data_IF_556909712452
#
_entry.id   IF_556909712452
#
_cell.length_a   1.000
_cell.length_b   1.000
_cell.length_c   1.000
_cell.angle_alpha   90.00
_cell.angle_beta   90.00
_cell.angle_gamma   90.00
#
_symmetry.space_group_name_H-M   'P 1'
#
loop_
_entity.id
_entity.type
_entity.pdbx_description
1 polymer ?
#
# COMPACT_ATOMS: atom_id res chain seq x y z
N UNK A 1 -18.94 1.28 12.06
CA UNK A 1 -18.70 1.26 10.86
C UNK A 1 -17.58 1.69 10.03
N UNK A 2 -16.48 0.90 9.65
CA UNK A 2 -15.46 1.72 8.55
C UNK A 2 -16.95 2.03 7.59
N UNK A 3 -16.33 3.48 6.68
CA UNK A 3 -16.60 4.01 5.46
C UNK A 3 -16.45 3.22 4.27
N UNK A 4 -15.04 3.06 4.43
CA UNK A 4 -14.44 2.21 3.44
C UNK A 4 -13.70 0.58 4.05
N UNK A 5 -13.75 0.20 3.04
CA UNK A 5 -13.39 -1.21 3.00
C UNK A 5 -12.25 -1.89 1.51
N UNK A 6 -12.13 -2.39 2.56
CA UNK A 6 -10.63 -3.70 1.30
C UNK A 6 -11.05 -4.97 1.22
N UNK A 7 -10.66 -5.88 0.06
CA UNK A 7 -11.42 -7.11 -0.47
C UNK A 7 -10.26 -7.21 -1.36
N UNK A 8 -10.16 -8.55 -1.79
CA UNK A 8 -9.16 -8.99 -2.68
C UNK A 8 -9.92 -9.09 -3.91
N UNK A 9 -9.25 -8.70 -5.15
CA UNK A 9 -9.68 -8.16 -6.52
C UNK A 9 -10.71 -9.94 -7.21
N UNK A 10 -11.05 -9.33 -7.84
CA UNK A 10 -12.57 -10.22 -8.67
C UNK A 10 -12.03 -9.99 -10.00
N UNK A 11 -12.05 -11.00 -10.94
CA UNK A 11 -12.13 -11.01 -12.43
C UNK A 11 -13.41 -9.69 -13.07
N UNK A 12 -14.20 -10.04 -12.18
CA UNK A 12 -15.56 -8.65 -12.74
C UNK A 12 -15.15 -7.02 -12.17
N UNK A 13 -13.80 -7.12 -11.69
CA UNK A 13 -13.53 -5.89 -11.53
C UNK A 13 -12.55 -4.59 -12.34
N UNK A 14 -12.36 -5.45 -13.54
CA UNK A 14 -11.78 -4.69 -14.45
C UNK A 14 -12.39 -3.64 -14.82
N UNK A 15 -13.82 -3.50 -15.35
CA UNK A 15 -13.95 -2.24 -15.75
C UNK A 15 -14.36 -1.19 -14.53
N UNK A 16 -14.72 -1.61 -12.90
CA UNK A 16 -14.39 -0.82 -12.23
C UNK A 16 -13.01 -0.38 -11.60
N UNK A 17 -12.35 -0.62 -11.65
CA UNK A 17 -10.86 -0.09 -11.59
C UNK A 17 -10.16 0.56 -12.70
N UNK A 18 -10.71 -0.17 -13.56
CA UNK A 18 -10.15 0.82 -14.89
C UNK A 18 -11.02 2.61 -14.94
N UNK A 19 -12.37 2.38 -15.09
CA UNK A 19 -12.87 3.60 -14.43
C UNK A 19 -12.77 4.16 -13.68
N UNK A 20 -12.38 4.00 -12.13
CA UNK A 20 -11.78 4.68 -11.07
C UNK A 20 -10.53 4.89 -11.18
N UNK A 21 -9.02 4.42 -12.24
CA UNK A 21 -7.67 5.00 -12.96
C UNK A 21 -8.01 6.47 -13.92
N UNK A 22 -9.15 5.80 -14.58
CA UNK A 22 -9.28 6.94 -15.89
C UNK A 22 -9.47 8.36 -15.32
N UNK A 23 -10.67 8.19 -14.85
CA UNK A 23 -11.13 9.78 -13.93
C UNK A 23 -10.26 10.23 -13.10
N UNK A 24 -9.20 9.91 -12.79
CA UNK A 24 -8.18 9.90 -12.06
C UNK A 24 -6.62 9.99 -12.62
N UNK A 25 -6.57 10.04 -13.77
CA UNK A 25 -5.39 9.67 -14.07
C UNK A 25 -4.56 10.94 -14.16
N UNK A 26 -4.47 12.21 -14.59
CA UNK A 26 -3.75 13.30 -14.00
C UNK A 26 -3.06 13.09 -12.57
N UNK A 27 -4.33 13.02 -11.75
CA UNK A 27 -3.75 12.60 -10.24
C UNK A 27 -2.57 11.75 -9.98
N UNK A 28 -2.88 10.70 -10.85
CA UNK A 28 -2.33 9.13 -10.24
C UNK A 28 -0.98 8.83 -11.30
N UNK A 29 -0.88 9.76 -12.22
CA UNK A 29 0.25 9.75 -13.02
C UNK A 29 1.52 10.66 -12.58
N UNK A 30 1.25 11.24 -11.79
CA UNK A 30 2.01 11.92 -11.18
C UNK A 30 2.96 11.75 -10.17
N UNK A 31 2.48 10.20 -9.64
CA UNK A 31 2.76 9.33 -8.18
C UNK A 31 3.06 8.15 -8.77
N UNK A 32 2.29 7.68 -9.74
CA UNK A 32 2.37 6.38 -10.20
C UNK A 32 2.37 5.98 -11.66
N UNK A 33 4.10 5.13 -11.75
CA UNK A 33 4.61 5.33 -13.08
C UNK A 33 4.11 4.27 -14.02
N UNK A 34 3.29 3.35 -13.75
CA UNK A 34 2.27 2.73 -14.33
C UNK A 34 0.87 3.45 -15.39
N UNK A 35 0.77 4.39 -14.91
CA UNK A 35 -0.23 5.34 -14.96
C UNK A 35 0.09 6.34 -16.23
N UNK A 36 0.16 5.47 -17.50
CA UNK A 36 0.84 6.45 -18.47
C UNK A 36 -0.52 7.12 -19.49
N UNK A 37 0.43 7.70 -20.19
CA UNK A 37 -1.19 8.79 -21.57
C UNK A 37 -1.89 7.77 -22.27
N UNK A 38 -1.11 6.04 -22.54
CA UNK A 38 -1.07 5.11 -23.29
C UNK A 38 -2.24 4.29 -22.54
N UNK A 39 -2.39 4.49 -20.86
CA UNK A 39 -3.24 3.48 -20.11
C UNK A 39 -4.79 3.09 -20.83
N UNK A 40 -4.76 1.85 -20.63
CA UNK A 40 -6.21 1.40 -21.40
C UNK A 40 -6.96 0.39 -20.92
N UNK A 41 -8.30 -0.07 -20.87
CA UNK A 41 -9.10 -1.09 -20.03
C UNK A 41 -8.01 -2.56 -20.35
N UNK A 42 -7.22 -3.05 -21.55
CA UNK A 42 -6.31 -3.61 -21.53
C UNK A 42 -5.51 -3.93 -20.02
N UNK A 43 -4.87 -2.58 -20.07
CA UNK A 43 -4.17 -2.67 -18.74
C UNK A 43 -4.40 -2.82 -17.37
N UNK A 44 -5.68 -2.48 -17.22
CA UNK A 44 -6.56 -2.59 -15.95
C UNK A 44 -7.10 -4.49 -16.06
N UNK A 45 -7.25 -5.38 -17.25
CA UNK A 45 -7.15 -6.45 -17.53
C UNK A 45 -5.95 -6.92 -16.60
N UNK A 46 -5.06 -6.78 -17.90
CA UNK A 46 -3.69 -7.54 -16.80
C UNK A 46 -3.42 -7.45 -15.91
N UNK A 47 -3.29 -6.13 -15.09
CA UNK A 47 -3.37 -6.01 -13.63
C UNK A 47 -4.81 -6.58 -12.69
N UNK A 48 -5.97 -6.81 -12.97
CA UNK A 48 -6.79 -7.61 -12.17
C UNK A 48 -6.29 -9.03 -12.58
N UNK A 49 -5.80 -9.57 -13.42
CA UNK A 49 -5.47 -11.15 -13.74
C UNK A 49 -4.18 -11.20 -12.97
N UNK A 50 -3.17 -10.51 -12.85
CA UNK A 50 -1.76 -10.19 -12.21
C UNK A 50 -2.50 -10.20 -10.58
N UNK A 51 -3.07 -9.38 -10.39
CA UNK A 51 -3.55 -9.51 -8.50
C UNK A 51 -3.54 -10.51 -8.28
N UNK A 52 -5.00 -11.19 -8.90
CA UNK A 52 -5.66 -12.50 -8.90
C UNK A 52 -4.13 -13.48 -8.12
N UNK A 53 -3.60 -13.69 -9.56
CA UNK A 53 -2.64 -14.94 -9.54
C UNK A 53 -1.34 -14.58 -8.06
N UNK A 54 -0.99 -13.50 -8.19
CA UNK A 54 -0.16 -13.07 -7.15
C UNK A 54 -0.54 -13.45 -5.36
N UNK A 55 -2.22 -13.01 -5.49
CA UNK A 55 -2.65 -14.31 -4.08
C UNK A 55 -2.10 -15.53 -3.80
N UNK A 56 -2.65 -16.37 -5.08
CA UNK A 56 -2.15 -17.60 -5.07
C UNK A 56 -0.65 -18.15 -4.96
N UNK A 57 0.12 -17.44 -5.70
CA UNK A 57 1.37 -17.34 -5.75
C UNK A 57 2.30 -16.71 -4.12
N UNK A 58 1.30 -16.23 -3.75
CA UNK A 58 1.93 -15.46 -2.14
C UNK A 58 3.17 -14.31 -2.81
N UNK A 59 3.00 -13.77 -3.86
CA UNK A 59 4.32 -12.70 -4.48
C UNK A 59 3.71 -11.30 -4.50
N UNK A 60 2.15 -10.97 -4.08
CA UNK A 60 1.64 -9.86 -3.62
C UNK A 60 0.20 -10.22 -3.28
N UNK A 61 -0.31 -9.27 -2.19
CA UNK A 61 -1.30 -9.07 -1.62
C UNK A 61 -2.23 -7.98 -1.87
N UNK A 62 -2.68 -7.87 -2.87
CA UNK A 62 -3.54 -6.80 -3.80
C UNK A 62 -5.07 -6.49 -3.57
N UNK A 63 -5.23 -5.68 -3.07
CA UNK A 63 -7.31 -5.64 -3.06
C UNK A 63 -7.33 -3.95 -3.44
N UNK A 64 -8.63 -4.19 -3.79
CA UNK A 64 -9.79 -2.82 -4.10
C UNK A 64 -10.02 -2.26 -2.74
N UNK A 65 -10.04 -1.25 -3.04
CA UNK A 65 -10.74 -0.01 -2.00
C UNK A 65 -12.18 -0.36 -2.59
N UNK A 66 -12.80 -0.80 -1.54
CA UNK A 66 -14.73 -0.21 -1.92
C UNK A 66 -15.55 0.62 -0.92
N UNK A 67 -16.02 1.55 -1.07
CA UNK A 67 -17.21 2.27 -0.47
C UNK A 67 -18.23 1.44 0.08
N UNK A 68 -18.12 1.35 1.18
CA UNK A 68 -19.13 0.27 1.94
C UNK A 68 -20.32 0.25 1.63
N UNK A 69 -21.10 1.95 1.72
CA UNK A 69 -22.39 2.02 1.50
C UNK A 69 -23.17 1.47 -0.25
N UNK A 70 -21.89 1.80 -1.29
CA UNK A 70 -22.83 2.13 -2.85
C UNK A 70 -21.72 0.66 -3.47
N UNK A 71 -21.09 0.22 -2.47
CA UNK A 71 -20.37 -0.57 -3.43
C UNK A 71 -19.25 -0.72 -4.31
N UNK A 72 -19.02 0.69 -5.13
CA UNK A 72 -18.25 1.33 -5.97
C UNK A 72 -16.94 0.98 -5.29
N UNK A 73 -15.99 0.85 -6.51
CA UNK A 73 -14.41 0.46 -6.21
C UNK A 73 -14.06 1.83 -6.43
N UNK A 74 -13.14 2.44 -5.38
CA UNK A 74 -12.47 3.75 -5.58
C UNK A 74 -11.14 3.90 -6.18
N UNK A 75 -10.46 3.08 -5.52
CA UNK A 75 -8.95 2.71 -5.50
C UNK A 75 -8.81 1.41 -5.45
N UNK A 76 -7.08 1.39 -5.15
CA UNK A 76 -6.71 0.16 -5.46
C UNK A 76 -5.28 0.56 -3.45
N UNK A 77 -4.94 -1.12 -2.95
CA UNK A 77 -4.02 -0.92 -2.29
C UNK A 77 -3.28 -2.71 -1.84
N UNK A 78 -2.10 -2.23 -1.52
CA UNK A 78 -1.87 -3.91 -1.33
C UNK A 78 -0.54 -3.98 -0.55
N UNK A 79 0.49 -5.08 -0.61
CA UNK A 79 1.17 -5.11 0.17
C UNK A 79 2.00 -6.21 -1.03
N UNK A 80 3.34 -5.38 -1.34
CA UNK A 80 4.26 -6.44 -1.81
C UNK A 80 5.92 -5.91 -1.67
N UNK A 81 6.51 -6.10 -3.04
CA UNK A 81 8.33 -6.12 -2.22
C UNK A 81 8.31 -6.87 -0.94
N UNK A 82 7.90 -8.33 -0.86
CA UNK A 82 7.86 -9.54 0.15
C UNK A 82 9.21 -9.95 0.05
N UNK A 83 9.71 -9.03 1.72
CA UNK A 83 10.89 -9.58 1.82
C UNK A 83 10.67 -10.80 3.33
N UNK A 84 10.67 -12.09 2.72
CA UNK A 84 9.86 -13.09 3.83
C UNK A 84 11.11 -13.49 4.78
N UNK A 85 12.61 -13.01 4.75
CA UNK A 85 13.50 -13.67 5.53
C UNK A 85 13.31 -12.60 6.89
N UNK A 86 13.14 -11.33 6.25
CA UNK A 86 13.10 -10.23 7.39
C UNK A 86 11.97 -9.46 8.09
N UNK A 87 10.53 -10.45 7.14
CA UNK A 87 9.88 -10.09 7.23
C UNK A 87 9.08 -8.82 7.62
N UNK A 88 9.68 -8.18 5.86
CA UNK A 88 9.33 -6.92 5.87
C UNK A 88 8.68 -6.98 4.09
N UNK A 89 7.81 -6.07 4.47
CA UNK A 89 6.79 -5.43 2.87
C UNK A 89 6.65 -4.16 2.56
N UNK A 90 6.61 -3.59 1.68
CA UNK A 90 6.34 -2.15 0.79
C UNK A 90 4.57 -2.24 1.06
N UNK A 91 4.21 -1.22 1.44
CA UNK A 91 2.46 -1.00 1.10
C UNK A 91 2.38 0.43 0.47
N UNK A 92 1.27 -0.46 -0.67
CA UNK A 92 1.15 0.65 -1.37
C UNK A 92 -0.22 1.37 -1.73
N UNK A 93 -0.48 2.51 -2.01
CA UNK A 93 -2.32 2.67 -2.40
C UNK A 93 -2.45 3.87 -3.49
N UNK A 94 -3.34 3.86 -3.52
CA UNK A 94 -3.82 4.87 -4.87
C UNK A 94 -5.32 4.88 -4.11
N UNK A 95 -6.23 6.46 -4.39
CA UNK A 95 -7.35 6.55 -4.53
C UNK A 95 -8.25 7.58 -5.76
N UNK A 96 -9.70 7.20 -5.84
CA UNK A 96 -10.20 8.21 -7.06
C UNK A 96 -10.22 9.15 -6.74
N UNK A 97 -10.21 10.13 -7.82
CA UNK A 97 -10.16 12.02 -7.63
C UNK A 97 -11.27 12.09 -6.76
N UNK A 98 -12.33 11.34 -7.17
CA UNK A 98 -13.82 11.80 -6.39
C UNK A 98 -13.84 11.36 -5.00
N UNK A 99 -12.61 10.97 -4.43
CA UNK A 99 -12.70 9.88 -3.29
C UNK A 99 -11.79 10.43 -2.08
N UNK A 100 -10.51 12.18 -2.74
CA UNK A 100 -9.69 12.26 -2.11
C UNK A 100 -9.90 12.90 -0.95
N UNK A 101 -9.19 12.96 0.02
CA UNK A 101 -10.04 13.90 1.37
C UNK A 101 -10.89 13.43 2.34
N UNK A 102 -11.38 12.04 2.17
CA UNK A 102 -12.50 11.20 2.27
C UNK A 102 -12.03 10.55 3.31
N UNK A 103 -10.47 10.31 3.89
CA UNK A 103 -10.37 9.21 4.78
C UNK A 103 -10.04 7.49 4.21
N UNK A 104 -10.52 7.33 2.78
CA UNK A 104 -10.29 6.38 2.06
C UNK A 104 -8.80 5.79 2.21
N UNK A 105 -7.87 6.30 1.78
CA UNK A 105 -6.52 5.93 2.01
C UNK A 105 -6.14 5.33 3.27
N UNK A 106 -6.62 6.34 4.49
CA UNK A 106 -5.85 5.97 5.69
C UNK A 106 -6.77 4.50 6.24
N UNK A 107 -8.20 4.43 5.90
CA UNK A 107 -9.03 3.55 6.27
C UNK A 107 -8.25 1.96 5.83
N UNK A 108 -7.71 2.08 4.22
CA UNK A 108 -7.51 0.96 3.80
C UNK A 108 -6.06 0.77 4.10
N UNK A 109 -4.90 1.40 4.60
CA UNK A 109 -3.45 1.31 5.02
C UNK A 109 -3.80 0.53 6.57
N UNK A 110 -4.76 1.01 7.50
CA UNK A 110 -5.15 0.58 8.81
C UNK A 110 -5.42 -1.14 8.67
N UNK A 111 -6.40 -1.02 7.54
CA UNK A 111 -7.04 -2.48 7.45
C UNK A 111 -5.48 -3.29 6.55
N UNK A 112 -4.67 -3.08 6.03
CA UNK A 112 -3.86 -3.83 5.52
C UNK A 112 -2.80 -4.00 6.58
N UNK A 113 -2.43 -2.86 7.10
CA UNK A 113 -1.60 -3.43 8.22
C UNK A 113 -1.85 -4.66 9.15
N UNK A 114 -3.19 -4.51 9.93
CA UNK A 114 -4.07 -5.47 10.34
C UNK A 114 -3.77 -6.61 9.60
N UNK A 115 -4.65 -6.85 8.26
CA UNK A 115 -3.96 -8.51 8.04
C UNK A 115 -2.54 -8.49 7.28
N UNK A 116 -1.83 -7.92 7.62
CA UNK A 116 -0.38 -7.80 7.48
C UNK A 116 0.07 -8.55 8.27
N UNK A 117 0.25 -7.74 9.89
CA UNK A 117 0.28 -8.34 11.06
C UNK A 117 -0.18 -8.97 11.74
N UNK A 118 -1.17 -9.67 11.18
CA UNK A 118 -2.40 -10.78 12.29
C UNK A 118 -2.50 -12.09 11.38
N UNK A 119 -2.80 -11.51 9.91
CA UNK A 119 -2.94 -13.06 9.54
C UNK A 119 -1.49 -13.36 8.85
N UNK A 120 -0.34 -12.63 8.31
CA UNK A 120 0.56 -12.62 7.41
C UNK A 120 2.25 -13.08 8.23
N UNK A 121 1.60 -12.28 9.45
CA UNK A 121 2.85 -12.29 10.41
C UNK A 121 4.08 -11.02 10.10
N UNK A 122 3.76 -10.54 9.30
CA UNK A 122 5.00 -9.49 9.20
C UNK A 122 5.37 -8.21 10.21
N UNK A 123 6.62 -8.09 10.40
CA UNK A 123 7.34 -7.34 11.15
C UNK A 123 7.78 -5.87 10.88
N UNK A 124 7.25 -5.74 9.96
CA UNK A 124 7.69 -4.02 8.94
C UNK A 124 6.86 -4.02 7.86
N UNK A 125 6.11 -2.82 7.83
CA UNK A 125 5.68 -2.55 6.91
C UNK A 125 6.20 -0.96 6.00
N UNK A 126 6.81 -1.06 5.19
CA UNK A 126 7.14 0.67 4.48
C UNK A 126 6.01 1.22 3.71
N UNK A 127 5.82 2.49 3.84
CA UNK A 127 5.15 3.50 2.79
C UNK A 127 6.22 4.36 2.12
N UNK A 128 6.62 3.82 1.15
CA UNK A 128 6.96 4.91 0.24
C UNK A 128 6.67 6.19 -0.50
N UNK A 129 7.06 7.10 -0.27
CA UNK A 129 6.16 9.07 -0.44
C UNK A 129 7.00 9.37 -1.01
N UNK A 130 6.65 10.02 -2.77
CA UNK A 130 7.44 10.72 -3.01
C UNK A 130 7.40 12.32 -2.36
N UNK A 131 8.78 12.64 -2.15
CA UNK A 131 8.93 13.90 -1.33
C UNK A 131 8.07 15.05 -1.45
N UNK A 132 7.65 15.65 -2.86
CA UNK A 132 6.46 16.31 -2.73
C UNK A 132 5.02 15.75 -2.52
N UNK A 133 4.40 14.74 -2.51
CA UNK A 133 3.34 13.91 -2.25
C UNK A 133 3.00 14.33 -0.84
N UNK A 134 2.65 15.48 -0.18
CA UNK A 134 1.82 15.71 0.95
C UNK A 134 0.71 15.25 1.31
N UNK A 135 0.13 14.64 0.13
CA UNK A 135 -1.47 13.78 0.69
C UNK A 135 -1.07 12.65 0.98
N UNK A 136 -0.33 11.65 -0.05
CA UNK A 136 0.34 10.38 0.70
C UNK A 136 1.13 10.89 2.04
N UNK A 137 1.81 11.63 2.13
CA UNK A 137 2.71 11.82 3.68
C UNK A 137 1.76 11.83 4.66
N UNK A 138 0.71 12.32 4.29
CA UNK A 138 -0.11 12.57 5.87
C UNK A 138 -1.36 11.44 5.62
N UNK A 139 -1.21 10.86 4.84
CA UNK A 139 -1.81 9.25 4.85
C UNK A 139 -1.11 8.83 5.85
N UNK A 140 0.58 8.04 5.51
CA UNK A 140 0.97 7.64 6.51
C UNK A 140 0.94 8.31 7.75
N UNK A 141 1.39 9.42 8.07
CA UNK A 141 0.96 9.99 9.54
C UNK A 141 -0.26 9.56 10.32
N UNK A 142 -1.31 9.81 9.45
CA UNK A 142 -2.82 9.57 9.94
C UNK A 142 -2.97 7.74 10.20
N UNK A 143 -2.01 7.43 9.61
CA UNK A 143 -2.22 5.76 9.79
C UNK A 143 -0.97 5.18 10.99
N UNK A 144 -0.33 6.19 11.62
CA UNK A 144 0.48 6.11 12.79
C UNK A 144 1.59 5.34 12.10
N UNK A 145 2.10 5.37 11.13
CA UNK A 145 3.30 5.02 10.42
C UNK A 145 4.39 6.52 11.19
N UNK A 146 5.53 5.91 11.67
CA UNK A 146 7.03 6.55 12.01
C UNK A 146 7.64 7.10 10.80
N UNK A 147 7.83 8.45 10.27
CA UNK A 147 8.69 8.96 9.08
C UNK A 147 10.11 8.15 9.95
N UNK A 148 10.71 7.76 9.11
CA UNK A 148 12.26 7.20 9.51
C UNK A 148 13.48 8.18 8.62
N UNK A 149 13.18 9.46 7.69
CA UNK A 149 14.17 10.16 6.53
C UNK A 149 13.31 10.03 5.30
N UNK A 150 14.27 10.37 4.77
CA UNK A 150 14.42 10.96 3.28
C UNK A 150 15.75 9.85 2.22
N UNK A 151 14.75 8.82 1.60
CA UNK A 151 15.69 8.27 0.67
C UNK A 151 15.91 8.88 -0.61
N UNK A 152 17.30 9.27 -1.24
CA UNK A 152 18.04 9.69 -2.38
C UNK A 152 17.20 8.40 -3.35
N UNK A 153 17.06 9.15 -4.29
CA UNK A 153 17.06 8.37 -5.98
C UNK A 153 15.87 7.05 -5.41
N UNK A 154 14.85 7.00 -4.58
CA UNK A 154 14.00 6.23 -4.01
C UNK A 154 13.18 5.23 -5.07
N UNK A 155 12.58 5.94 -5.53
CA UNK A 155 11.24 6.23 -6.72
C UNK A 155 11.82 6.61 -8.13
N UNK A 156 11.57 6.01 -8.81
CA UNK A 156 11.61 6.57 -10.20
C UNK A 156 9.69 6.34 -10.93
N UNK A 157 9.66 7.74 -11.30
CA UNK A 157 8.40 8.39 -11.21
C UNK A 157 8.53 9.31 -13.36
N UNK A 158 7.96 8.91 -14.22
CA UNK A 158 8.35 9.39 -15.52
C UNK A 158 9.99 8.79 -15.84
N UNK A 159 10.11 7.85 -15.87
CA UNK A 159 11.61 7.66 -16.02
C UNK A 159 12.82 9.03 -15.41
N UNK A 160 12.44 9.41 -14.23
CA UNK A 160 13.90 10.10 -13.45
C UNK A 160 13.35 9.47 -12.15
N UNK A 161 14.72 9.65 -11.37
CA UNK A 161 14.69 9.51 -10.28
C UNK A 161 14.38 10.60 -9.01
N UNK A 162 13.67 10.02 -8.17
CA UNK A 162 13.40 10.96 -6.96
C UNK A 162 13.59 10.57 -5.76
N UNK A 163 13.72 11.30 -4.99
CA UNK A 163 13.30 11.02 -3.26
C UNK A 163 12.74 11.21 -2.76
N UNK A 164 12.16 10.42 -1.98
CA UNK A 164 11.32 9.85 -0.89
C UNK A 164 11.11 9.59 0.37
N UNK A 165 10.33 10.04 1.28
CA UNK A 165 9.86 9.98 2.27
C UNK A 165 9.87 7.95 2.90
N UNK A 166 10.19 7.77 3.53
CA UNK A 166 10.23 6.44 4.24
C UNK A 166 9.51 6.54 5.38
N UNK A 167 8.60 6.00 5.50
CA UNK A 167 7.56 5.23 6.57
C UNK A 167 7.20 4.12 7.11
N UNK A 168 7.43 3.87 8.54
CA UNK A 168 7.63 2.26 8.61
C UNK A 168 6.48 2.22 10.02
N UNK A 169 5.31 1.10 9.69
CA UNK A 169 4.38 0.82 10.53
C UNK A 169 5.25 -0.32 11.08
N UNK A 170 4.98 -0.75 12.77
CA UNK A 170 5.87 -1.32 12.99
C UNK A 170 5.04 -2.47 13.71
N UNK A 171 4.98 -3.87 13.75
CA UNK A 171 4.17 -4.77 14.44
C UNK A 171 4.78 -4.75 15.68
N UNK A 172 3.85 -4.21 16.43
CA UNK A 172 4.34 -4.48 18.46
C UNK A 172 4.82 -5.70 19.00
N UNK A 173 4.24 -7.03 18.31
CA UNK A 173 4.64 -8.35 18.56
C UNK A 173 6.18 -8.47 17.90
N UNK A 174 6.52 -8.73 17.06
CA UNK A 174 7.61 -8.07 16.61
C UNK A 174 8.90 -7.58 17.73
N UNK A 175 8.70 -6.09 18.01
CA UNK A 175 9.53 -5.21 18.60
C UNK A 175 9.86 -5.71 20.49
N UNK A 176 8.77 -6.60 21.02
CA UNK A 176 8.35 -7.26 22.08
C UNK A 176 9.40 -8.64 22.10
N UNK A 177 9.76 -9.36 20.80
CA UNK A 177 10.21 -10.19 20.51
C UNK A 177 12.29 -10.09 20.55
N UNK A 178 12.46 -9.21 20.53
CA UNK A 178 13.65 -8.39 20.17
C UNK A 178 14.36 -7.97 21.86
N UNK A 179 13.16 -7.16 22.07
CA UNK A 179 13.66 -7.31 23.77
C UNK A 179 14.17 -7.85 24.76
N UNK A 180 12.94 -8.94 24.75
CA UNK A 180 13.22 -10.54 25.49
C UNK A 180 14.29 -11.10 25.40
N UNK A 181 15.27 -11.41 24.21
CA UNK A 181 16.28 -12.21 23.63
C UNK A 181 17.33 -11.29 24.54
N UNK A 182 17.62 -9.95 24.13
CA UNK A 182 18.62 -9.55 25.00
C UNK A 182 18.90 -9.41 26.49
N UNK A 183 17.53 -9.34 26.97
CA UNK A 183 17.49 -9.42 28.69
C UNK A 183 18.10 -10.81 28.95
N UNK A 184 17.74 -11.74 28.58
CA UNK A 184 18.72 -12.88 28.74
C UNK A 184 20.04 -13.34 28.56
N UNK A 185 20.76 -12.20 27.77
CA UNK A 185 22.28 -12.84 27.45
C UNK A 185 23.09 -12.00 28.43
N UNK A 186 22.32 -11.11 29.11
CA UNK A 186 23.32 -10.34 30.18
C UNK A 186 23.49 -10.52 31.82
N UNK A 187 22.59 -12.16 31.99
CA UNK A 187 22.91 -12.47 33.29
C UNK A 187 23.70 -13.48 33.50
N UNK A 188 24.55 -13.54 32.40
CA UNK A 188 25.23 -14.93 32.46
C UNK A 188 26.92 -14.41 32.41
N UNK A 189 27.67 -13.69 33.23
CA UNK A 189 28.96 -13.37 34.06
C UNK A 189 29.44 -12.95 35.04
#
# INVERSE_FOLDING_TARGET
MNRFTIRRYSKDDVDAIYSAADESREHVARWMGWMTPEYSKKDAEEWVSHATSSWQNEASYEHVIVDAATQKVIGSCGLNHLNKIDLVCNLGYWVSRSYLGRGAAVEAVLALKEFAFDSLGYARLEIVVAESNHASYRVAEKSGAIHEGIHRARLRIQGLSHPAHIFALINPKAEQASTGQFAAHTETK
#
